data_IF_923249849294
#
_entry.id   IF_923249849294
#
_cell.length_a   1.000
_cell.length_b   1.000
_cell.length_c   1.000
_cell.angle_alpha   90.00
_cell.angle_beta   90.00
_cell.angle_gamma   90.00
#
_symmetry.space_group_name_H-M   'P 1'
#
loop_
_entity.id
_entity.type
_entity.pdbx_description
1 polymer ?
#
# COMPACT_ATOMS: atom_id res chain seq x y z
N UNK A 1 25.67 -12.82 14.63
CA UNK A 1 25.55 -12.30 14.08
C UNK A 1 25.06 -11.88 13.70
N UNK A 2 25.23 -12.13 12.97
CA UNK A 2 24.30 -11.59 12.39
C UNK A 2 23.48 -11.02 11.85
N UNK A 3 23.96 -11.00 12.36
CA UNK A 3 23.17 -10.36 11.46
C UNK A 3 22.71 -9.93 11.57
N UNK A 4 23.14 -9.84 11.66
CA UNK A 4 22.25 -8.93 11.23
C UNK A 4 21.95 -8.41 11.34
N UNK A 5 22.19 -8.25 11.31
CA UNK A 5 21.91 -7.84 11.00
C UNK A 5 22.22 -7.06 10.58
N UNK A 6 21.74 -7.68 11.77
CA UNK A 6 21.86 -6.15 11.63
C UNK A 6 21.14 -4.80 10.46
N UNK A 7 19.56 -5.08 10.17
CA UNK A 7 18.47 -4.07 9.24
C UNK A 7 18.08 -4.08 10.59
N UNK A 8 18.48 -2.35 11.12
CA UNK A 8 18.19 -1.20 11.74
C UNK A 8 16.36 -0.98 11.77
N UNK A 9 15.87 -0.31 12.65
CA UNK A 9 14.62 0.06 12.98
C UNK A 9 14.33 0.99 11.97
N UNK A 10 14.90 1.97 11.95
CA UNK A 10 14.62 3.32 11.16
C UNK A 10 15.06 2.82 9.36
N UNK A 11 15.43 1.76 9.22
CA UNK A 11 15.96 1.16 7.55
C UNK A 11 14.75 0.29 7.42
N UNK A 12 14.37 -0.40 8.35
CA UNK A 12 12.84 -1.11 8.12
C UNK A 12 12.15 -0.23 8.01
N UNK A 13 11.85 0.75 8.51
CA UNK A 13 10.35 1.79 8.65
C UNK A 13 10.58 2.74 7.48
N UNK A 14 11.58 3.16 6.97
CA UNK A 14 11.92 3.09 5.04
C UNK A 14 11.42 2.47 4.30
N UNK A 15 12.13 1.38 4.46
CA UNK A 15 11.28 -0.05 3.60
C UNK A 15 9.77 -0.03 3.95
N UNK A 16 9.07 -0.16 4.84
CA UNK A 16 7.95 0.08 4.64
C UNK A 16 6.84 1.45 4.19
N UNK A 17 7.89 2.38 4.74
CA UNK A 17 7.61 3.40 3.74
C UNK A 17 7.52 3.67 1.82
N UNK A 18 8.24 2.87 1.51
CA UNK A 18 8.77 3.10 -0.38
C UNK A 18 7.71 2.04 -0.46
N UNK A 19 7.21 1.41 0.51
CA UNK A 19 5.81 -0.02 0.19
C UNK A 19 4.74 1.27 -0.18
N UNK A 20 4.67 2.21 0.63
CA UNK A 20 3.34 2.97 0.48
C UNK A 20 3.33 4.29 -0.44
N UNK A 21 4.99 4.33 -1.13
CA UNK A 21 5.29 5.20 -1.84
C UNK A 21 4.71 5.47 -3.31
N UNK A 22 4.72 3.65 -3.98
CA UNK A 22 4.18 3.30 -5.08
C UNK A 22 3.00 3.90 -5.53
N UNK A 23 2.79 4.63 -6.66
CA UNK A 23 1.38 5.13 -6.85
C UNK A 23 0.51 4.04 -7.11
N UNK A 24 0.99 3.08 -7.62
CA UNK A 24 -0.07 1.48 -8.08
C UNK A 24 -0.31 1.37 -6.51
N UNK A 25 0.83 0.61 -5.73
CA UNK A 25 0.09 0.07 -4.64
C UNK A 25 -0.32 0.74 -3.69
N UNK A 26 -0.84 1.70 -3.51
CA UNK A 26 -0.95 2.94 -2.67
C UNK A 26 -2.50 3.13 -3.14
N UNK A 27 -3.02 2.93 -4.35
CA UNK A 27 -4.12 2.83 -5.16
C UNK A 27 -4.66 1.73 -4.40
N UNK A 28 -4.05 0.83 -4.72
CA UNK A 28 -4.52 -0.98 -4.44
C UNK A 28 -5.31 -0.97 -2.85
N UNK A 29 -4.15 -0.15 -1.82
CA UNK A 29 -3.98 -0.16 -0.60
C UNK A 29 -5.14 0.66 0.29
N UNK A 30 -5.69 1.91 -0.93
CA UNK A 30 -6.50 2.54 -0.67
C UNK A 30 -8.04 2.54 -0.97
N UNK A 31 -7.89 1.27 -2.10
CA UNK A 31 -9.19 0.10 -2.32
C UNK A 31 -9.82 -0.57 -1.53
N UNK A 32 -8.80 -1.06 -0.62
CA UNK A 32 -9.07 -2.31 -0.17
C UNK A 32 -9.69 -1.67 1.52
N UNK A 33 -9.57 -0.55 1.53
CA UNK A 33 -9.74 0.47 2.98
C UNK A 33 -11.39 0.16 3.73
N UNK A 34 -11.95 0.20 3.01
CA UNK A 34 -13.14 -0.15 2.95
C UNK A 34 -13.92 -1.52 2.98
N UNK A 35 -12.93 -2.38 3.05
CA UNK A 35 -13.12 -3.80 2.82
C UNK A 35 -12.68 -4.80 1.88
N UNK A 36 -12.73 -6.21 2.08
CA UNK A 36 -12.16 -7.29 0.85
C UNK A 36 -12.67 -7.17 -0.13
N UNK A 37 -11.78 -6.95 -1.38
CA UNK A 37 -11.91 -6.83 -2.81
C UNK A 37 -11.38 -8.43 -3.08
N UNK A 38 -12.01 -8.74 -4.68
CA UNK A 38 -11.11 -9.57 -5.42
C UNK A 38 -10.61 -8.23 -6.36
N UNK A 39 -9.53 -9.38 -7.35
CA UNK A 39 -8.89 -8.61 -8.06
C UNK A 39 -9.49 -7.78 -9.20
N UNK A 40 -10.64 -8.56 -9.68
CA UNK A 40 -11.34 -7.68 -10.62
C UNK A 40 -12.09 -6.29 -9.96
N UNK A 41 -12.59 -6.27 -8.79
CA UNK A 41 -12.48 -5.15 -8.19
C UNK A 41 -11.85 -4.23 -7.88
N UNK A 42 -10.38 -4.64 -7.09
CA UNK A 42 -9.40 -3.44 -7.22
C UNK A 42 -9.31 -3.48 -8.51
N UNK A 43 -9.27 -3.86 -9.64
CA UNK A 43 -9.04 -3.37 -11.18
C UNK A 43 -10.11 -2.33 -11.35
N UNK A 44 -10.88 -2.54 -10.89
CA UNK A 44 -12.47 -1.99 -11.35
C UNK A 44 -11.98 -0.39 -10.65
N UNK A 45 -11.89 -0.58 -9.22
CA UNK A 45 -11.67 0.84 -8.69
C UNK A 45 -10.35 1.22 -8.26
N UNK A 46 -9.05 0.81 -9.08
CA UNK A 46 -7.92 1.65 -9.17
C UNK A 46 -7.74 1.62 -10.71
N UNK A 47 -8.65 1.10 -11.59
CA UNK A 47 -7.86 1.57 -13.09
C UNK A 47 -6.78 1.02 -13.52
N UNK A 48 -6.32 0.04 -12.48
CA UNK A 48 -4.90 -0.73 -13.16
C UNK A 48 -5.00 -2.03 -13.95
N UNK A 49 -3.95 -2.23 -14.82
CA UNK A 49 -4.51 -3.51 -14.88
C UNK A 49 -4.30 -4.94 -14.41
N UNK A 50 -4.98 -6.02 -14.72
CA UNK A 50 -4.77 -6.90 -13.96
C UNK A 50 -3.95 -7.25 -13.62
N UNK A 51 -2.52 -7.33 -14.84
CA UNK A 51 -0.85 -7.99 -14.68
C UNK A 51 -0.53 -7.08 -13.43
N UNK A 52 -1.13 -6.11 -13.40
CA UNK A 52 -0.56 -5.07 -12.44
C UNK A 52 -0.50 -4.85 -11.08
N UNK A 53 -2.09 -5.36 -10.86
CA UNK A 53 -2.68 -5.70 -9.62
C UNK A 53 -2.31 -6.71 -9.05
N UNK A 54 -1.81 -7.76 -9.81
CA UNK A 54 -1.53 -9.54 -9.39
C UNK A 54 -0.01 -9.06 -9.13
N UNK A 55 0.29 -8.38 -9.88
CA UNK A 55 1.99 -8.44 -9.05
C UNK A 55 2.16 -7.60 -8.25
N UNK A 56 1.62 -6.24 -7.64
CA UNK A 56 1.46 -5.58 -6.61
C UNK A 56 0.60 -6.39 -5.81
N UNK A 57 0.09 -7.08 -5.77
CA UNK A 57 -0.75 -7.63 -4.54
C UNK A 57 0.22 -8.70 -4.23
N UNK A 58 1.16 -9.51 -5.15
CA UNK A 58 2.14 -10.34 -4.55
C UNK A 58 3.07 -10.01 -3.97
N UNK A 59 3.60 -8.97 -4.07
CA UNK A 59 4.56 -8.12 -2.54
C UNK A 59 3.91 -7.88 -2.02
N UNK A 60 2.59 -6.98 -2.04
CA UNK A 60 2.04 -6.51 -1.08
C UNK A 60 1.97 -7.90 0.22
N UNK A 61 1.50 -8.83 -0.70
CA UNK A 61 1.27 -9.91 0.46
C UNK A 61 2.18 -10.51 1.01
N UNK A 62 3.52 -10.62 0.15
CA UNK A 62 4.88 -11.05 0.61
C UNK A 62 5.27 -10.31 1.76
N UNK A 63 5.05 -8.60 1.63
CA UNK A 63 4.87 -7.87 2.44
C UNK A 63 4.07 -8.08 3.85
N UNK A 64 3.31 -8.20 3.99
CA UNK A 64 2.15 -8.47 4.83
C UNK A 64 1.26 -7.34 5.09
N UNK A 65 1.38 -6.71 3.89
CA UNK A 65 0.54 -5.04 3.69
C UNK A 65 -1.17 -5.55 3.68
N UNK A 66 -0.85 -6.95 2.66
CA UNK A 66 -2.49 -7.21 2.25
C UNK A 66 -2.31 -9.08 3.01
N UNK A 67 -3.69 -9.02 3.05
CA UNK A 67 -4.07 -10.95 3.11
C UNK A 67 -4.60 -11.38 2.06
N UNK A 68 -4.51 -12.79 1.57
CA UNK A 68 -5.46 -13.06 0.60
C UNK A 68 -6.47 -14.06 1.65
N UNK A 69 -7.91 -14.46 0.74
CA UNK A 69 -8.50 -15.46 2.12
C UNK A 69 -9.39 -16.02 0.58
N UNK A 70 -8.99 -16.88 0.47
CA UNK A 70 -10.07 -18.21 -0.26
C UNK A 70 -11.66 -17.66 -0.26
N UNK A 71 -12.46 -17.68 -1.24
CA UNK A 71 -13.78 -17.35 -1.15
C UNK A 71 -14.41 -17.72 -1.99
N UNK A 72 -14.99 -19.25 -2.60
CA UNK A 72 -15.32 -20.02 -3.78
C UNK A 72 -14.11 -20.27 -4.62
N UNK A 73 -14.66 -19.61 -5.71
CA UNK A 73 -13.78 -19.39 -7.32
C UNK A 73 -12.65 -18.70 -6.97
N UNK A 74 -13.13 -17.08 -5.74
CA UNK A 74 -12.50 -16.17 -5.88
C UNK A 74 -11.55 -15.69 -4.83
N UNK A 75 -10.56 -14.90 -5.40
CA UNK A 75 -9.58 -15.05 -3.85
C UNK A 75 -9.93 -13.26 -3.45
N UNK A 76 -10.62 -12.91 -2.37
CA UNK A 76 -10.71 -12.10 -1.50
C UNK A 76 -8.87 -11.55 -1.31
N UNK A 77 -9.04 -10.14 -1.32
CA UNK A 77 -7.70 -9.63 -0.77
C UNK A 77 -8.24 -8.26 0.41
N UNK A 78 -7.38 -7.89 1.48
CA UNK A 78 -7.77 -7.42 2.90
C UNK A 78 -6.34 -6.89 3.33
N UNK A 79 -6.57 -5.78 4.05
CA UNK A 79 -5.65 -5.11 4.53
C UNK A 79 -4.98 -6.21 5.29
N UNK A 80 -3.88 -6.32 5.20
CA UNK A 80 -3.42 -7.07 6.82
C UNK A 80 -3.26 -6.73 8.17
N UNK A 81 -3.37 -5.59 8.13
CA UNK A 81 -3.61 -5.31 10.06
C UNK A 81 -4.15 -3.77 9.57
N UNK A 82 -4.92 -3.54 11.10
CA UNK A 82 -5.85 -2.18 11.06
C UNK A 82 -5.00 -1.38 10.87
N UNK A 83 -4.01 -1.24 11.28
CA UNK A 83 -2.84 -0.14 11.41
C UNK A 83 -2.47 0.08 9.77
N UNK A 84 -2.20 -0.71 9.20
CA UNK A 84 -2.57 -0.03 7.60
C UNK A 84 -3.38 1.03 6.98
N UNK A 85 -5.07 0.83 7.57
CA UNK A 85 -5.71 1.79 7.33
C UNK A 85 -5.74 2.87 8.27
N UNK A 86 -5.07 2.61 9.11
CA UNK A 86 -5.18 3.57 10.06
C UNK A 86 -4.10 4.58 9.96
N UNK A 87 -2.80 4.33 8.96
CA UNK A 87 -1.78 5.10 8.59
C UNK A 87 -2.30 6.02 6.91
N UNK A 88 -2.84 5.34 6.42
CA UNK A 88 -3.62 5.77 5.35
C UNK A 88 -4.63 6.78 5.66
N UNK A 89 -5.31 6.68 7.04
CA UNK A 89 -6.07 7.69 7.44
C UNK A 89 -5.29 8.97 7.88
N UNK A 90 -4.27 9.00 8.80
CA UNK A 90 -3.28 9.75 9.42
C UNK A 90 -2.63 10.22 8.17
N UNK A 91 -2.31 9.84 7.53
CA UNK A 91 -1.67 10.75 5.35
C UNK A 91 -2.70 11.66 5.59
N UNK A 92 -3.93 10.93 5.55
CA UNK A 92 -5.13 11.67 5.00
C UNK A 92 -5.55 13.25 6.11
N UNK A 93 -5.32 12.94 6.91
CA UNK A 93 -4.91 13.80 8.01
C UNK A 93 -3.89 14.71 8.02
N UNK A 94 -2.83 14.34 7.73
CA UNK A 94 -1.82 15.03 7.75
C UNK A 94 -1.85 16.09 6.47
N UNK A 95 -2.47 15.82 5.40
CA UNK A 95 -2.41 16.05 3.84
C UNK A 95 -3.23 17.36 4.46
N UNK A 96 -4.14 17.21 4.67
CA UNK A 96 -5.24 18.23 4.69
C UNK A 96 -5.28 19.56 5.63
N UNK A 97 -4.24 19.16 6.91
CA UNK A 97 -3.31 20.57 7.21
C UNK A 97 -1.98 21.03 6.55
N UNK A 98 -1.58 20.01 5.55
CA UNK A 98 -0.18 20.17 5.32
C UNK A 98 0.19 20.48 4.13
N UNK A 99 -1.22 20.11 2.99
CA UNK A 99 -1.71 19.98 1.67
C UNK A 99 -0.71 21.03 0.97
N UNK A 100 -0.83 22.36 1.31
CA UNK A 100 -0.27 23.45 0.33
C UNK A 100 1.34 23.27 0.26
N UNK A 101 2.00 22.85 1.70
CA UNK A 101 3.76 22.40 1.26
C UNK A 101 3.86 21.47 0.58
N UNK A 102 3.30 20.25 1.08
CA UNK A 102 3.82 18.68 0.26
C UNK A 102 3.60 19.31 -1.73
N UNK A 103 1.96 19.71 -1.55
CA UNK A 103 1.95 19.94 -3.19
C UNK A 103 3.27 20.84 -4.13
N UNK A 104 3.72 21.64 -3.51
CA UNK A 104 4.09 22.65 -3.59
C UNK A 104 5.66 22.30 -3.85
N UNK A 105 6.17 20.83 -2.64
CA UNK A 105 7.28 20.79 -3.05
C UNK A 105 8.11 19.98 -4.32
N UNK A 106 8.72 20.36 -5.11
CA UNK A 106 9.31 19.53 -6.19
C UNK A 106 9.98 18.60 -5.73
N UNK A 107 10.91 18.46 -4.59
CA UNK A 107 11.24 17.43 -4.10
C UNK A 107 10.81 15.82 -3.91
N UNK A 108 9.44 16.13 -3.64
CA UNK A 108 8.26 14.81 -3.61
C UNK A 108 7.86 14.66 -4.71
N UNK A 109 8.10 15.64 -5.93
CA UNK A 109 7.27 15.29 -6.96
C UNK A 109 7.38 13.31 -7.42
N UNK A 110 6.11 12.80 -8.47
CA UNK A 110 6.84 11.66 -8.30
C UNK A 110 7.69 11.37 -9.39
N UNK A 111 8.09 10.60 -9.98
CA UNK A 111 9.41 10.07 -11.10
C UNK A 111 7.87 9.71 -12.48
N UNK A 112 8.98 10.55 -13.55
CA UNK A 112 7.39 9.96 -14.70
C UNK A 112 7.31 9.06 -15.22
#
# INVERSE_FOLDING_TARGET
MLLETSTRPLDLQAKLFRGFADPSRLAILDALRAGPLHVGAIVAATGLSQSNVSNHLRCLHECGLVQAEPRGRFVDYRLGDVRVGELLRLADELLAGAACGIEACHRYAPPD
#
